data_IF_141212011558
#
_entry.id   IF_141212011558
#
_cell.length_a   1.000
_cell.length_b   1.000
_cell.length_c   1.000
_cell.angle_alpha   90.00
_cell.angle_beta   90.00
_cell.angle_gamma   90.00
#
_symmetry.space_group_name_H-M   'P 1'
#
loop_
_entity.id
_entity.type
_entity.pdbx_description
1 polymer ?
#
# COMPACT_ATOMS: atom_id res chain seq x y z
N UNK A 1 -14.19 19.29 19.56
CA UNK A 1 -14.19 18.83 18.53
C UNK A 1 -12.83 17.94 18.39
N UNK A 2 -12.81 16.26 18.55
CA UNK A 2 -11.52 15.78 18.35
C UNK A 2 -11.24 15.62 17.04
N UNK A 3 -10.74 16.24 16.22
CA UNK A 3 -10.36 16.16 14.81
C UNK A 3 -9.75 14.50 14.56
N UNK A 4 -10.47 13.93 13.46
CA UNK A 4 -9.48 12.72 13.25
C UNK A 4 -8.49 13.12 12.59
N UNK A 5 -8.15 12.86 13.29
CA UNK A 5 -6.22 12.96 12.39
C UNK A 5 -5.56 11.59 11.55
N UNK A 6 -5.79 11.89 10.34
CA UNK A 6 -5.52 10.86 9.27
C UNK A 6 -4.13 10.94 9.06
N UNK A 7 -3.21 9.48 10.28
CA UNK A 7 -1.81 9.64 9.89
C UNK A 7 -1.76 8.42 8.58
N UNK A 8 -0.92 9.12 7.83
CA UNK A 8 -0.33 8.10 6.18
C UNK A 8 0.97 7.83 6.70
N UNK A 9 1.28 6.28 6.31
CA UNK A 9 2.49 5.54 6.77
C UNK A 9 3.74 6.37 6.35
N UNK A 10 4.35 6.47 6.75
CA UNK A 10 6.17 7.04 7.37
C UNK A 10 6.89 6.22 6.00
N UNK A 11 7.54 7.32 5.05
CA UNK A 11 8.56 6.67 4.49
C UNK A 11 10.08 7.07 4.12
N UNK A 12 10.86 6.35 4.78
CA UNK A 12 12.23 6.32 4.86
C UNK A 12 12.79 6.64 3.39
N UNK A 13 14.19 7.82 3.16
CA UNK A 13 14.79 7.64 1.95
C UNK A 13 15.68 6.22 1.92
N UNK A 14 16.04 5.64 3.02
CA UNK A 14 16.82 4.33 3.12
C UNK A 14 16.70 3.63 3.66
N UNK A 15 17.14 2.14 3.23
CA UNK A 15 17.20 1.38 4.46
C UNK A 15 17.94 1.31 5.60
N UNK A 16 16.76 1.10 6.72
CA UNK A 16 17.63 0.87 8.18
C UNK A 16 17.87 -0.64 8.17
N UNK A 17 18.88 -0.39 9.54
CA UNK A 17 19.23 -2.06 9.53
C UNK A 17 19.55 -2.79 8.49
N UNK A 18 20.09 -4.36 8.60
CA UNK A 18 20.01 -5.81 7.45
C UNK A 18 18.81 -6.11 7.78
N UNK A 19 18.42 -6.56 6.80
CA UNK A 19 17.59 -7.80 7.32
C UNK A 19 18.40 -9.14 7.70
N UNK A 20 17.52 -9.89 8.59
CA UNK A 20 18.13 -11.02 9.62
C UNK A 20 18.40 -12.14 9.00
N UNK A 21 17.06 -12.55 7.48
CA UNK A 21 17.91 -14.15 6.89
C UNK A 21 17.34 -13.62 5.73
N UNK A 22 17.63 -14.73 4.59
CA UNK A 22 17.70 -15.24 3.90
C UNK A 22 16.56 -14.62 3.37
N UNK A 23 15.23 -14.52 2.50
CA UNK A 23 13.77 -14.47 1.99
C UNK A 23 13.26 -15.80 1.82
N UNK A 24 14.54 -16.65 0.96
CA UNK A 24 14.17 -17.63 0.27
C UNK A 24 14.82 -19.33 1.23
N UNK A 25 15.65 -19.41 1.79
CA UNK A 25 16.44 -20.60 2.57
C UNK A 25 16.95 -20.39 3.47
N UNK A 26 16.10 -19.06 4.35
CA UNK A 26 16.37 -18.17 5.66
C UNK A 26 17.46 -18.49 6.86
N UNK A 27 18.88 -18.23 5.26
CA UNK A 27 20.39 -18.56 6.14
C UNK A 27 20.52 -17.17 6.70
N UNK A 28 20.89 -16.78 7.86
CA UNK A 28 21.68 -15.58 8.30
C UNK A 28 22.85 -15.09 7.37
N UNK A 29 23.49 -15.74 6.67
CA UNK A 29 24.74 -15.19 6.06
C UNK A 29 23.96 -14.45 4.67
N UNK A 30 24.30 -13.09 4.44
CA UNK A 30 24.28 -12.64 3.13
C UNK A 30 25.30 -11.51 3.27
N UNK A 31 25.72 -11.82 2.13
CA UNK A 31 26.60 -10.90 1.03
C UNK A 31 25.94 -9.25 0.51
N UNK A 32 26.31 -8.37 1.29
CA UNK A 32 25.73 -6.89 0.41
C UNK A 32 26.71 -6.96 -0.89
N UNK A 33 25.56 -6.55 -1.49
CA UNK A 33 26.30 -5.99 -3.14
C UNK A 33 25.79 -4.41 -3.55
N UNK A 34 25.98 -4.23 -2.54
CA UNK A 34 25.82 -2.34 -3.01
C UNK A 34 24.21 -1.73 -2.75
N UNK A 35 24.64 -0.47 -2.69
CA UNK A 35 23.04 0.40 -3.06
C UNK A 35 22.63 1.22 -4.44
N UNK A 36 21.51 1.06 -4.90
CA UNK A 36 21.16 1.35 -5.88
C UNK A 36 19.60 2.11 -5.79
N UNK A 37 19.70 3.40 -6.55
CA UNK A 37 18.34 4.24 -6.20
C UNK A 37 17.33 4.05 -6.80
N UNK A 38 16.29 3.96 -6.85
CA UNK A 38 15.55 3.31 -6.69
C UNK A 38 14.15 4.67 -6.67
N UNK A 39 13.44 4.92 -8.40
CA UNK A 39 12.53 5.86 -8.31
C UNK A 39 11.50 5.52 -7.63
N UNK A 40 10.57 6.98 -7.23
CA UNK A 40 9.17 6.41 -6.29
C UNK A 40 8.87 7.56 -6.26
N UNK A 41 7.40 7.35 -6.57
CA UNK A 41 6.15 7.76 -6.69
C UNK A 41 5.56 8.41 -5.30
N UNK A 42 5.90 9.27 -4.64
CA UNK A 42 5.56 9.97 -3.51
C UNK A 42 5.71 10.96 -3.47
N UNK A 43 4.92 12.02 -2.71
CA UNK A 43 4.31 13.52 -2.83
C UNK A 43 5.70 13.78 -1.99
N UNK A 44 6.63 13.49 -1.64
CA UNK A 44 7.97 13.82 -0.31
C UNK A 44 9.23 13.57 -1.41
N UNK A 45 9.19 12.18 -1.79
CA UNK A 45 10.71 11.49 -2.14
C UNK A 45 10.44 10.96 -4.00
N UNK A 46 10.76 11.56 -4.75
CA UNK A 46 11.04 10.74 -6.07
C UNK A 46 12.08 10.09 -5.94
N UNK A 47 12.60 9.16 -5.04
CA UNK A 47 13.69 8.37 -5.24
C UNK A 47 13.99 8.10 -4.11
N UNK A 48 14.42 6.67 -3.58
CA UNK A 48 15.11 5.90 -2.64
C UNK A 48 16.27 4.95 -2.80
N UNK A 49 16.93 5.19 -1.91
CA UNK A 49 18.02 3.92 -1.84
C UNK A 49 17.40 2.14 -1.71
N UNK A 50 18.23 1.26 -2.30
CA UNK A 50 17.49 0.04 -1.66
C UNK A 50 18.73 -0.34 -1.88
N UNK A 51 19.01 -1.30 -0.60
CA UNK A 51 20.41 -2.25 -0.81
C UNK A 51 19.97 -3.41 -1.29
N UNK A 52 20.80 -4.04 -2.12
CA UNK A 52 21.22 -5.52 -2.39
C UNK A 52 21.40 -6.25 -2.03
N UNK A 53 20.97 -7.49 -1.73
CA UNK A 53 21.73 -8.99 -0.81
C UNK A 53 21.88 -9.86 -1.73
N UNK A 54 22.74 -11.04 -1.76
CA UNK A 54 22.98 -11.93 -2.34
C UNK A 54 23.31 -12.96 -1.41
N UNK A 55 22.68 -13.74 -0.89
CA UNK A 55 22.45 -15.43 -0.05
C UNK A 55 23.68 -16.20 -0.67
N UNK A 56 24.88 -16.52 0.21
CA UNK A 56 25.89 -17.45 -0.28
C UNK A 56 25.17 -18.98 -1.06
N UNK A 57 24.46 -19.55 0.00
CA UNK A 57 23.67 -20.61 0.48
C UNK A 57 22.97 -20.69 -0.63
N UNK A 58 21.99 -20.53 -1.03
CA UNK A 58 20.94 -20.49 -2.52
C UNK A 58 21.31 -19.67 -3.49
N UNK A 59 22.49 -19.05 -3.68
CA UNK A 59 22.55 -17.86 -4.24
C UNK A 59 21.24 -16.78 -4.79
N UNK A 60 20.15 -16.64 -3.86
CA UNK A 60 18.91 -15.94 -4.07
C UNK A 60 19.49 -14.75 -4.06
N UNK A 61 19.03 -13.50 -4.59
CA UNK A 61 19.39 -12.29 -4.74
C UNK A 61 18.44 -11.61 -4.35
N UNK A 62 18.17 -10.17 -3.16
CA UNK A 62 17.16 -9.61 -3.43
C UNK A 62 17.61 -7.99 -2.70
N UNK A 63 16.69 -7.35 -2.61
CA UNK A 63 16.25 -5.74 -2.28
C UNK A 63 15.65 -5.89 -0.57
N UNK A 64 16.28 -4.90 0.20
CA UNK A 64 16.34 -4.61 1.07
C UNK A 64 15.45 -3.20 1.13
N UNK A 65 14.45 -3.03 1.36
CA UNK A 65 14.11 -1.47 0.92
C UNK A 65 13.58 -1.18 1.79
N UNK A 66 13.45 0.51 2.17
CA UNK A 66 13.25 1.41 3.16
C UNK A 66 11.57 1.13 3.74
N UNK A 67 11.25 1.43 5.08
CA UNK A 67 10.50 1.39 5.80
C UNK A 67 9.35 2.34 4.77
N UNK A 68 8.11 2.18 4.33
CA UNK A 68 7.18 2.28 3.43
C UNK A 68 7.34 2.21 2.00
N UNK A 69 8.38 1.64 1.70
CA UNK A 69 8.55 0.80 0.78
C UNK A 69 9.04 -0.41 0.10
N UNK A 70 8.11 -0.95 -0.83
CA UNK A 70 8.44 -2.05 -1.56
C UNK A 70 8.65 -2.44 -2.86
N UNK A 71 8.68 -3.11 -3.78
CA UNK A 71 8.95 -3.34 -5.11
C UNK A 71 8.56 -2.92 -6.05
N UNK A 72 7.04 -1.99 -5.63
CA UNK A 72 6.48 -1.11 -6.66
C UNK A 72 7.24 0.04 -6.45
N UNK A 73 6.74 0.83 -7.78
CA UNK A 73 6.88 2.47 -7.74
C UNK A 73 6.30 3.32 -7.51
N UNK A 74 5.53 2.72 -6.31
CA UNK A 74 4.81 3.88 -5.28
C UNK A 74 5.06 3.81 -4.16
N UNK A 75 4.98 4.78 -3.26
CA UNK A 75 5.24 4.34 -1.55
C UNK A 75 3.71 4.30 -1.37
N UNK A 76 3.84 3.61 -0.19
CA UNK A 76 2.95 2.85 1.09
C UNK A 76 1.84 4.29 1.31
N UNK A 77 2.70 5.54 1.61
CA UNK A 77 2.16 6.50 2.04
C UNK A 77 1.35 6.83 0.53
N UNK A 78 1.68 6.87 -1.01
CA UNK A 78 1.08 7.40 -1.74
C UNK A 78 -0.33 6.06 -2.18
N UNK A 79 -0.12 4.88 -1.39
CA UNK A 79 -1.37 3.92 -1.71
C UNK A 79 -2.70 4.35 -0.76
N UNK A 80 -1.75 4.57 0.60
CA UNK A 80 -2.66 4.47 1.53
C UNK A 80 -3.46 6.18 1.27
N UNK A 81 -3.56 6.92 0.93
CA UNK A 81 -3.58 8.46 -0.08
C UNK A 81 -4.51 8.35 -0.92
N UNK A 82 -4.12 7.35 -2.07
CA UNK A 82 -5.37 7.29 -3.12
C UNK A 82 -6.39 6.44 -2.79
N UNK A 83 -6.05 5.70 -1.76
CA UNK A 83 -7.01 4.77 -1.46
C UNK A 83 -8.31 5.49 -0.30
N UNK A 84 -7.28 6.75 0.20
CA UNK A 84 -8.52 7.43 1.17
C UNK A 84 -9.47 9.08 0.15
N UNK A 85 -8.94 9.12 -0.83
CA UNK A 85 -9.33 9.96 -1.16
C UNK A 85 -10.60 9.32 -2.26
N UNK A 86 -10.35 7.90 -2.71
CA UNK A 86 -11.09 7.23 -3.17
C UNK A 86 -12.31 6.72 -1.93
N UNK A 87 -11.78 6.77 -1.08
CA UNK A 87 -12.91 6.13 0.08
C UNK A 87 -13.65 7.63 0.85
N UNK A 88 -13.29 9.31 0.34
CA UNK A 88 -13.98 10.01 0.39
C UNK A 88 -15.04 10.40 -0.72
N UNK A 89 -15.20 9.27 -1.69
CA UNK A 89 -16.28 8.93 -2.85
C UNK A 89 -15.32 9.63 -4.11
N UNK A 90 -14.26 9.67 -4.14
CA UNK A 90 -13.42 10.17 -5.86
C UNK A 90 -13.38 9.22 -6.32
N UNK A 91 -13.68 9.40 -7.38
CA UNK A 91 -13.37 8.04 -8.48
C UNK A 91 -12.05 7.73 -8.91
N UNK A 92 -11.95 6.56 -9.29
CA UNK A 92 -10.26 6.36 -9.29
C UNK A 92 -9.04 7.17 -10.03
N UNK A 93 -10.59 7.54 -11.22
CA UNK A 93 -9.85 8.63 -12.53
C UNK A 93 -9.78 9.98 -11.45
N UNK A 94 -10.79 10.71 -11.00
CA UNK A 94 -10.78 11.64 -10.00
C UNK A 94 -9.19 12.13 -9.28
N UNK A 95 -9.57 10.93 -8.30
CA UNK A 95 -7.82 10.97 -7.68
C UNK A 95 -6.90 10.59 -8.67
N UNK A 96 -6.16 10.05 -9.39
CA UNK A 96 -5.29 10.25 -10.48
C UNK A 96 -5.18 11.40 -10.52
N UNK A 97 -6.18 12.30 -11.47
CA UNK A 97 -5.90 13.46 -11.94
C UNK A 97 -5.56 14.34 -10.74
N UNK A 98 -6.45 14.13 -9.39
CA UNK A 98 -5.90 14.98 -7.91
C UNK A 98 -4.42 15.19 -7.89
N UNK A 99 -4.23 13.37 -7.65
CA UNK A 99 -3.00 13.13 -7.29
C UNK A 99 -1.75 13.62 -8.51
N UNK A 100 -1.92 13.79 -9.61
CA UNK A 100 -1.20 14.18 -10.47
C UNK A 100 -0.82 15.88 -10.47
N UNK A 101 -2.08 16.37 -10.53
CA UNK A 101 -1.99 18.13 -10.14
C UNK A 101 -1.03 18.47 -8.81
N UNK A 102 -0.76 17.30 -7.56
CA UNK A 102 0.13 17.53 -6.76
C UNK A 102 1.48 16.40 -7.12
N UNK A 103 1.86 16.76 -8.66
CA UNK A 103 3.38 15.74 -9.11
C UNK A 103 3.19 14.26 -8.81
N UNK A 104 2.28 13.58 -8.64
CA UNK A 104 2.61 11.93 -8.30
C UNK A 104 1.65 11.71 -9.58
N UNK A 105 2.17 11.68 -10.49
CA UNK A 105 1.32 10.89 -11.58
C UNK A 105 1.00 9.14 -11.43
N UNK A 106 -0.19 9.02 -11.68
CA UNK A 106 -0.82 7.60 -11.11
C UNK A 106 -1.85 7.33 -12.45
N UNK A 107 -2.05 5.60 -12.88
CA UNK A 107 -2.51 5.59 -13.68
C UNK A 107 -4.20 5.34 -12.70
N UNK A 108 -5.69 5.28 -13.15
CA UNK A 108 -6.78 5.02 -12.40
C UNK A 108 -6.09 3.35 -11.90
N UNK A 109 -5.67 2.72 -12.64
CA UNK A 109 -5.60 1.16 -12.20
C UNK A 109 -4.49 1.18 -11.15
N UNK A 110 -3.56 1.95 -11.09
CA UNK A 110 -2.77 2.28 -9.77
C UNK A 110 -3.16 2.06 -8.66
N UNK A 111 -4.08 3.58 -8.50
CA UNK A 111 -4.98 3.86 -7.21
C UNK A 111 -6.16 2.63 -7.22
N UNK A 112 -6.74 2.13 -7.98
CA UNK A 112 -7.19 1.01 -7.77
C UNK A 112 -6.62 -0.49 -7.28
N UNK A 113 -5.69 -1.18 -7.61
CA UNK A 113 -4.69 -1.23 -6.93
C UNK A 113 -4.29 -1.40 -5.56
N UNK A 114 -4.42 0.47 -5.32
CA UNK A 114 -3.95 0.77 -3.53
C UNK A 114 -5.21 0.32 -3.21
N UNK A 115 -6.03 0.91 -3.38
CA UNK A 115 -7.74 0.62 -2.97
C UNK A 115 -7.61 -1.09 -2.17
N UNK A 116 -7.27 -1.87 -3.27
CA UNK A 116 -7.86 -3.17 -3.09
C UNK A 116 -6.78 -3.72 -1.97
N UNK A 117 -5.43 -3.10 -1.60
CA UNK A 117 -4.60 -3.74 -0.81
C UNK A 117 -4.99 -3.19 0.04
N UNK A 118 -5.54 -1.91 0.42
CA UNK A 118 -6.02 -1.84 2.01
C UNK A 118 -7.27 -2.43 2.57
N UNK A 119 -8.35 -2.62 1.22
CA UNK A 119 -9.12 -3.30 1.60
C UNK A 119 -9.20 -5.12 1.89
N UNK A 120 -7.80 -5.13 1.34
CA UNK A 120 -7.92 -7.05 2.07
C UNK A 120 -7.45 -6.49 3.39
N UNK A 121 -6.57 -5.47 3.99
CA UNK A 121 -5.84 -5.43 5.39
C UNK A 121 -7.38 -5.00 6.18
N UNK A 122 -8.17 -4.50 5.85
CA UNK A 122 -9.09 -3.73 6.49
C UNK A 122 -10.00 -4.60 6.63
N UNK A 123 -10.36 -5.60 5.57
CA UNK A 123 -11.29 -6.86 6.08
C UNK A 123 -10.59 -8.30 7.20
N UNK A 124 -9.36 -7.92 7.18
CA UNK A 124 -8.38 -8.61 7.79
C UNK A 124 -8.48 -7.83 9.57
N UNK A 125 -8.90 -6.93 9.75
CA UNK A 125 -9.32 -6.01 10.82
C UNK A 125 -10.57 -6.77 11.36
N UNK A 126 -11.61 -6.73 10.09
CA UNK A 126 -12.69 -7.02 10.84
C UNK A 126 -13.25 -8.42 10.48
N UNK A 127 -12.61 -9.19 10.12
CA UNK A 127 -12.62 -10.81 9.84
C UNK A 127 -12.89 -11.53 10.91
N UNK A 128 -13.78 -12.17 11.59
CA UNK A 128 -13.62 -13.29 12.83
C UNK A 128 -14.01 -12.27 14.19
N UNK A 129 -14.44 -11.25 14.04
CA UNK A 129 -14.51 -10.33 15.58
C UNK A 129 -16.01 -11.55 15.67
N UNK A 130 -16.15 -11.89 16.93
CA UNK A 130 -17.24 -11.48 17.68
C UNK A 130 -18.39 -10.56 18.21
N UNK A 131 -19.22 -10.23 17.83
CA UNK A 131 -19.61 -8.92 18.55
C UNK A 131 -21.08 -9.33 19.11
N UNK A 132 -21.48 -8.95 20.22
CA UNK A 132 -22.90 -9.12 21.06
C UNK A 132 -24.35 -9.00 20.25
N UNK A 133 -23.63 -7.94 19.13
CA UNK A 133 -24.82 -7.46 18.03
C UNK A 133 -24.52 -6.90 16.78
N UNK A 134 -25.23 -7.23 16.07
CA UNK A 134 -24.59 -7.19 14.23
C UNK A 134 -25.74 -6.53 13.43
N UNK A 135 -25.72 -5.39 13.04
CA UNK A 135 -26.51 -4.01 12.28
C UNK A 135 -26.25 -4.65 11.09
N UNK A 136 -27.80 -5.08 10.34
CA UNK A 136 -27.65 -4.83 9.38
C UNK A 136 -28.68 -3.75 8.79
N UNK A 137 -27.84 -3.06 7.61
CA UNK A 137 -28.55 -2.16 6.63
C UNK A 137 -28.58 -2.43 5.38
N UNK A 138 -29.59 -2.43 4.73
CA UNK A 138 -29.26 -2.60 3.16
C UNK A 138 -30.13 -1.30 1.84
N UNK A 139 -29.01 -1.27 1.08
CA UNK A 139 -28.90 -0.04 0.01
C UNK A 139 -29.18 -0.38 -1.01
N UNK A 140 -29.29 -0.01 -1.88
CA UNK A 140 -29.63 -0.57 -3.20
C UNK A 140 -28.54 0.40 -4.56
N UNK A 141 -28.22 -0.15 -5.40
CA UNK A 141 -27.03 -0.20 -5.90
C UNK A 141 -26.87 -0.48 -7.69
N UNK A 142 -26.38 0.52 -8.50
CA UNK A 142 -26.27 -0.31 -9.99
C UNK A 142 -24.72 -0.45 -10.16
N UNK A 143 -25.07 -2.14 -10.45
CA UNK A 143 -23.83 -2.60 -10.51
C UNK A 143 -23.98 -3.40 -11.94
N UNK A 144 -22.81 -3.19 -12.83
CA UNK A 144 -22.52 -3.43 -14.12
C UNK A 144 -23.66 -2.63 -15.04
N UNK A 145 -24.57 -2.04 -14.58
CA UNK A 145 -25.50 -0.93 -15.20
C UNK A 145 -26.90 -1.74 -14.64
N UNK A 146 -26.81 -2.74 -14.11
CA UNK A 146 -28.33 -3.27 -13.07
C UNK A 146 -28.03 -3.12 -11.68
N UNK A 147 -30.02 -2.48 -11.83
CA UNK A 147 -29.58 -2.57 -10.09
C UNK A 147 -29.79 -3.83 -9.71
N UNK A 148 -29.29 -3.37 -8.24
CA UNK A 148 -29.11 -4.78 -7.35
C UNK A 148 -29.19 -4.16 -5.70
N UNK A 149 -30.08 -4.81 -5.14
CA UNK A 149 -29.84 -4.82 -3.75
C UNK A 149 -28.58 -5.27 -2.94
N UNK A 150 -28.52 -4.53 -1.92
CA UNK A 150 -26.82 -4.55 -1.29
C UNK A 150 -27.32 -5.03 0.03
N UNK A 151 -26.46 -5.32 0.40
CA UNK A 151 -26.64 -5.45 2.91
C UNK A 151 -25.40 -5.74 2.87
N UNK A 152 -25.10 -4.64 3.54
CA UNK A 152 -24.19 -4.59 4.71
C UNK A 152 -24.33 -4.92 5.89
N UNK A 153 -23.37 -5.59 6.76
CA UNK A 153 -23.22 -6.16 8.02
C UNK A 153 -22.57 -4.98 8.53
N UNK A 154 -22.42 -4.46 10.28
CA UNK A 154 -21.88 -3.12 10.57
C UNK A 154 -21.49 -3.30 12.03
#
# INVERSE_FOLDING_TARGET
>A
MKSPLVRLPQVKPQPEGRPSACPRCSSPVLQARGKTRKPLRDLRLGEVLVQRYRCPACRHTFRHYPEGVDRRHQSRRTAALSALLWALGLSTRATASLLAGLEVALSAMSVWRGVLLLLREAKGLLGGRRVPCLGLDGFWARLQGKGRGLVVAV
#
